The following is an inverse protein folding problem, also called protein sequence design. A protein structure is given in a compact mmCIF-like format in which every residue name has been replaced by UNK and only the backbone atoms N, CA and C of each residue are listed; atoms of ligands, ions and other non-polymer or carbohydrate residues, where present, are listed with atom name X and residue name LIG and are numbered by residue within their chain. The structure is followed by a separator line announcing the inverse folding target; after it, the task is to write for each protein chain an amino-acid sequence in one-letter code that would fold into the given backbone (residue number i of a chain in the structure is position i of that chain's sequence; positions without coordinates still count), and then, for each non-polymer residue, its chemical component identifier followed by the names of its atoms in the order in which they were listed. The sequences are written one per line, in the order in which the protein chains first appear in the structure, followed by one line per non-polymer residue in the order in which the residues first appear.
data_IF_809745828715
#
_entry.id   IF_809745828715
#
_cell.length_a   1.000
_cell.length_b   1.000
_cell.length_c   1.000
_cell.angle_alpha   90.00
_cell.angle_beta   90.00
_cell.angle_gamma   90.00
#
_symmetry.space_group_name_H-M   'P 1'
#
loop_
_entity.id
_entity.type
_entity.pdbx_description
1 polymer ?
#
# COMPACT_ATOMS: atom_id res chain seq x y z
N UNK A 1 12.56 21.45 5.53
CA UNK A 1 13.91 21.07 5.94
C UNK A 1 14.19 20.02 4.86
N UNK A 2 14.91 20.10 3.39
CA UNK A 2 14.89 18.61 2.53
C UNK A 2 15.57 17.92 3.69
N UNK A 3 15.32 16.47 3.63
CA UNK A 3 15.55 14.82 3.83
C UNK A 3 17.27 14.84 3.13
N UNK A 4 17.44 16.04 3.05
CA UNK A 4 18.54 15.42 1.83
C UNK A 4 20.11 16.07 1.86
N UNK A 5 20.31 16.63 3.49
CA UNK A 5 21.81 17.69 3.54
C UNK A 5 22.68 16.77 3.79
N UNK A 6 23.43 16.52 2.31
CA UNK A 6 24.90 15.74 2.70
C UNK A 6 25.30 14.67 1.63
N UNK A 7 24.43 14.05 1.11
CA UNK A 7 24.50 13.28 0.03
C UNK A 7 24.53 13.64 -1.51
N UNK A 8 25.55 13.63 -2.63
CA UNK A 8 25.29 13.84 -3.79
C UNK A 8 24.66 13.32 -4.40
N UNK A 9 23.52 13.31 -4.87
CA UNK A 9 22.73 12.61 -6.22
C UNK A 9 23.39 11.81 -6.96
N UNK A 10 25.31 11.69 -7.21
CA UNK A 10 25.77 10.37 -7.52
C UNK A 10 26.28 9.27 -6.75
N UNK A 11 25.34 9.61 -5.35
CA UNK A 11 25.85 8.61 -4.45
C UNK A 11 24.72 7.80 -3.92
N UNK A 12 23.36 8.03 -4.41
CA UNK A 12 22.16 7.26 -3.97
C UNK A 12 22.10 6.59 -5.28
N UNK A 13 21.56 5.82 -5.10
CA UNK A 13 21.15 4.45 -6.15
C UNK A 13 19.78 5.32 -6.58
N UNK A 14 19.39 5.97 -8.00
CA UNK A 14 18.25 6.25 -8.56
C UNK A 14 16.96 5.43 -7.97
N UNK A 15 17.36 4.11 -7.54
CA UNK A 15 16.30 3.15 -7.07
C UNK A 15 15.65 3.36 -5.98
N UNK A 16 16.51 4.02 -5.12
CA UNK A 16 15.73 4.50 -3.82
C UNK A 16 14.39 5.57 -3.65
N UNK A 17 14.50 6.62 -4.56
CA UNK A 17 13.72 7.20 -4.75
C UNK A 17 12.51 6.36 -4.87
N UNK A 18 12.72 5.17 -6.26
CA UNK A 18 11.51 4.71 -6.72
C UNK A 18 10.77 3.71 -5.52
N UNK A 19 11.88 2.87 -5.23
CA UNK A 19 11.17 2.10 -4.01
C UNK A 19 10.79 2.69 -2.75
N UNK A 20 11.31 3.40 -2.62
CA UNK A 20 10.63 4.74 -1.26
C UNK A 20 9.50 5.08 -1.85
N UNK A 21 8.95 6.11 -2.81
CA UNK A 21 8.08 6.26 -3.40
C UNK A 21 7.30 5.22 -3.41
N UNK A 22 7.28 4.06 -3.38
CA UNK A 22 5.92 2.96 -3.88
C UNK A 22 5.70 2.24 -2.44
N UNK A 23 6.48 2.03 -1.60
CA UNK A 23 6.19 1.69 -0.71
C UNK A 23 5.55 3.40 0.63
N UNK A 24 5.89 4.04 0.45
CA UNK A 24 5.21 5.30 0.65
C UNK A 24 3.34 5.17 0.51
N UNK A 25 3.49 5.44 -1.27
CA UNK A 25 1.86 4.53 -1.24
C UNK A 25 1.33 3.73 -0.90
N UNK A 26 2.22 2.31 -0.51
CA UNK A 26 1.62 1.42 -0.23
C UNK A 26 1.08 1.42 1.26
N UNK A 27 1.95 2.01 2.04
CA UNK A 27 1.87 2.09 3.35
C UNK A 27 0.56 3.20 3.67
N UNK A 28 0.21 4.28 2.93
CA UNK A 28 -1.09 5.38 2.92
C UNK A 28 -1.82 4.37 2.20
N UNK A 29 -2.02 3.30 1.11
CA UNK A 29 -3.30 3.02 0.87
C UNK A 29 -3.36 1.85 2.08
N UNK A 30 -2.75 0.97 2.51
CA UNK A 30 -3.00 0.07 4.00
C UNK A 30 -3.19 0.73 4.90
N UNK A 31 -2.99 1.45 5.03
CA UNK A 31 -3.18 2.45 6.61
C UNK A 31 -4.78 2.72 6.55
N UNK A 32 -5.14 3.27 5.27
CA UNK A 32 -6.53 3.54 4.82
C UNK A 32 -7.70 2.56 5.12
N UNK A 33 -7.15 1.43 3.95
CA UNK A 33 -7.55 -0.40 4.04
C UNK A 33 -7.97 -0.50 5.52
N UNK A 34 -6.73 -0.68 6.76
CA UNK A 34 -6.88 -1.02 7.51
C UNK A 34 -8.02 -0.11 8.35
N UNK A 35 -7.88 1.05 8.50
CA UNK A 35 -8.84 1.96 9.04
C UNK A 35 -10.49 1.24 8.74
N UNK A 36 -10.75 1.53 7.16
CA UNK A 36 -12.03 1.36 6.92
C UNK A 36 -12.19 -0.25 7.13
N UNK A 37 -11.30 -1.20 7.19
CA UNK A 37 -11.75 -2.49 8.05
C UNK A 37 -11.90 -2.25 9.07
N UNK A 38 -11.59 -1.62 10.06
CA UNK A 38 -11.92 -1.64 11.33
C UNK A 38 -12.88 -2.86 12.34
N UNK A 39 -12.70 -3.39 12.80
CA UNK A 39 -13.56 -4.28 13.18
C UNK A 39 -14.38 -3.16 14.81
N UNK A 40 -15.67 -4.07 14.72
CA UNK A 40 -16.36 -2.80 16.01
C UNK A 40 -16.90 -1.97 15.41
N UNK A 41 -16.93 -1.41 14.58
CA UNK A 41 -17.44 0.19 14.54
C UNK A 41 -18.86 0.72 14.91
N UNK A 42 -19.23 1.64 15.23
CA UNK A 42 -20.48 2.24 15.70
C UNK A 42 -21.44 2.22 14.43
N UNK A 43 -22.80 2.28 14.57
CA UNK A 43 -23.74 2.11 13.36
C UNK A 43 -23.19 3.32 12.39
N UNK A 44 -23.52 4.51 12.91
CA UNK A 44 -23.21 5.77 12.31
C UNK A 44 -21.68 5.46 11.37
N UNK A 45 -20.89 5.44 12.01
CA UNK A 45 -19.89 4.98 11.59
C UNK A 45 -19.84 4.46 10.11
N UNK A 46 -20.40 3.06 10.60
CA UNK A 46 -20.52 2.13 9.04
C UNK A 46 -21.97 2.84 8.17
N UNK A 47 -22.68 3.89 8.75
CA UNK A 47 -23.49 4.15 7.90
C UNK A 47 -22.98 4.84 6.82
N UNK A 48 -21.87 5.95 7.63
CA UNK A 48 -21.01 7.29 7.06
C UNK A 48 -20.00 6.11 5.60
N UNK A 49 -19.24 4.91 5.95
CA UNK A 49 -18.24 3.88 5.37
C UNK A 49 -19.12 3.27 4.50
N UNK A 50 -20.27 2.86 4.62
CA UNK A 50 -21.03 1.71 3.75
C UNK A 50 -21.64 3.42 2.18
N UNK A 51 -21.52 4.17 2.32
CA UNK A 51 -21.71 5.38 1.41
C UNK A 51 -21.58 5.01 0.20
N UNK A 52 -21.74 5.57 -1.35
CA UNK A 52 -21.24 5.32 -2.82
C UNK A 52 -19.54 5.73 -2.79
N UNK A 53 -19.74 6.58 -1.97
CA UNK A 53 -18.06 7.53 -1.92
C UNK A 53 -17.22 6.52 -1.45
N UNK A 54 -17.36 5.99 -0.29
CA UNK A 54 -16.57 5.56 0.25
C UNK A 54 -16.14 4.10 -0.55
N UNK A 55 -17.06 3.64 -0.66
CA UNK A 55 -17.17 2.50 -1.22
C UNK A 55 -15.86 2.08 -2.89
N UNK A 56 -16.34 3.59 -3.65
CA UNK A 56 -15.21 3.83 -4.06
C UNK A 56 -13.83 3.94 -4.14
N UNK A 57 -13.69 4.82 -3.29
CA UNK A 57 -12.23 5.45 -2.07
C UNK A 57 -11.58 3.75 -1.91
N UNK A 58 -12.44 3.16 -1.50
CA UNK A 58 -11.63 1.55 -1.03
C UNK A 58 -11.25 1.07 -2.10
N UNK A 59 -12.50 0.75 -3.34
CA UNK A 59 -11.74 0.20 -4.70
C UNK A 59 -10.15 0.78 -5.53
N UNK A 60 -10.17 2.36 -4.81
CA UNK A 60 -9.08 3.25 -5.80
C UNK A 60 -7.94 2.93 -4.44
N UNK A 61 -8.31 2.78 -2.84
CA UNK A 61 -7.12 1.91 -2.52
C UNK A 61 -6.52 1.01 -2.88
N UNK A 62 -7.34 0.19 -2.32
CA UNK A 62 -7.12 -1.24 -3.34
C UNK A 62 -6.31 -1.84 -4.64
N UNK A 63 -6.19 -0.49 -5.79
CA UNK A 63 -5.90 -0.44 -6.82
C UNK A 63 -4.69 0.01 -6.63
N UNK A 64 -4.24 0.93 -5.88
CA UNK A 64 -3.12 1.41 -5.42
C UNK A 64 -2.16 1.00 -4.64
N UNK A 65 -2.60 -0.19 -3.43
CA UNK A 65 -1.87 -1.26 -3.15
C UNK A 65 -1.75 -1.75 -4.01
N UNK A 66 -2.19 -2.56 -4.50
CA UNK A 66 -1.90 -3.93 -5.29
C UNK A 66 -1.08 -3.11 -6.80
N UNK A 67 -1.16 -2.24 -7.19
CA UNK A 67 -0.39 -2.01 -8.30
C UNK A 67 1.34 -1.22 -7.85
N UNK A 68 1.25 -0.37 -6.65
CA UNK A 68 2.86 -0.47 -6.01
C UNK A 68 3.14 -1.96 -5.27
N UNK A 69 2.63 -2.85 -4.78
CA UNK A 69 2.91 -3.96 -4.30
C UNK A 69 3.73 -5.26 -5.38
N UNK A 70 2.71 -5.25 -6.67
CA UNK A 70 3.50 -5.43 -7.85
C UNK A 70 4.16 -5.13 -8.35
N UNK A 71 4.48 -3.87 -8.24
CA UNK A 71 5.37 -2.57 -9.07
C UNK A 71 6.83 -3.71 -8.11
N UNK A 72 7.02 -3.41 -6.52
CA UNK A 72 8.11 -3.24 -5.95
C UNK A 72 8.78 -5.10 -6.36
N UNK A 73 7.81 -6.01 -6.66
CA UNK A 73 8.12 -7.35 -6.44
C UNK A 73 8.05 -8.35 -8.27
N UNK A 74 7.87 -7.65 -8.79
CA UNK A 74 7.38 -8.22 -10.14
C UNK A 74 8.57 -7.99 -10.67
N UNK A 75 9.35 -8.85 -11.46
CA UNK A 75 10.28 -9.19 -12.58
C UNK A 75 9.43 -9.46 -13.98
N UNK A 76 9.54 -8.56 -15.25
CA UNK A 76 9.30 -9.57 -16.50
C UNK A 76 9.96 -10.17 -16.56
N UNK A 77 9.78 -11.50 -16.66
CA UNK A 77 10.78 -12.64 -17.61
C UNK A 77 11.03 -12.33 -18.93
N UNK A 78 11.95 -11.85 -18.81
CA UNK A 78 12.28 -11.68 -20.45
C UNK A 78 13.68 -10.49 -20.86
N UNK A 79 13.97 -9.63 -19.78
CA UNK A 79 14.37 -8.64 -20.09
C UNK A 79 14.95 -7.31 -18.85
N UNK A 80 15.90 -7.59 -18.35
CA UNK A 80 17.04 -6.83 -17.49
C UNK A 80 15.78 -5.90 -16.50
N UNK A 81 14.90 -5.87 -16.17
CA UNK A 81 13.74 -5.53 -15.52
C UNK A 81 13.24 -6.46 -14.34
N UNK A 82 14.41 -6.14 -13.41
CA UNK A 82 14.04 -7.11 -12.07
C UNK A 82 12.85 -6.00 -11.63
N UNK A 83 12.56 -6.86 -10.55
CA UNK A 83 11.40 -6.35 -9.19
C UNK A 83 12.14 -5.16 -8.52
N UNK A 84 11.29 -4.13 -8.41
CA UNK A 84 11.93 -2.80 -7.85
C UNK A 84 13.44 -3.21 -6.58
N UNK A 85 12.32 -3.74 -5.52
CA UNK A 85 13.34 -4.66 -4.36
C UNK A 85 14.45 -4.94 -4.53
N UNK A 86 14.74 -6.10 -5.88
CA UNK A 86 15.51 -6.62 -6.34
C UNK A 86 16.61 -5.50 -7.40
N UNK A 87 16.50 -4.86 -7.87
CA UNK A 87 16.80 -3.61 -8.41
C UNK A 87 17.84 -3.06 -7.39
N UNK A 88 16.91 -2.88 -6.59
CA UNK A 88 17.63 -2.33 -5.33
C UNK A 88 18.95 -2.81 -4.36
N UNK A 89 18.39 -3.65 -4.45
CA UNK A 89 19.45 -4.61 -3.60
C UNK A 89 20.55 -5.07 -4.25
N UNK A 90 20.42 -5.36 -5.74
CA UNK A 90 21.62 -5.44 -6.85
C UNK A 90 22.87 -4.33 -7.32
N UNK A 91 21.90 -2.57 -6.71
CA UNK A 91 22.23 -1.74 -7.48
C UNK A 91 23.26 -0.95 -5.50
N UNK A 92 22.66 -1.44 -4.48
CA UNK A 92 23.48 -1.81 -3.21
C UNK A 92 24.75 -2.47 -3.01
N UNK A 93 24.94 -4.07 -4.24
CA UNK A 93 25.50 -4.77 -4.03
C UNK A 93 26.87 -4.56 -5.23
N UNK A 94 26.59 -3.61 -6.07
CA UNK A 94 27.41 -3.29 -6.98
C UNK A 94 28.58 -1.99 -6.63
N UNK A 95 27.64 -0.88 -5.50
CA UNK A 95 28.35 -0.12 -4.95
C UNK A 95 29.40 -0.02 -3.39
N UNK A 96 28.30 -1.15 -3.09
CA UNK A 96 28.98 -1.51 -1.56
C UNK A 96 30.23 -2.66 -1.97
N UNK A 97 29.48 -3.69 -2.20
CA UNK A 97 30.55 -4.64 -2.94
C UNK A 97 30.71 -5.66 -2.17
N UNK A 98 32.01 -6.34 -1.29
CA UNK A 98 32.23 -7.06 -0.01
C UNK A 98 31.05 -6.91 1.03
N UNK A 99 30.94 -5.54 1.61
CA UNK A 99 30.55 -5.49 2.87
C UNK A 99 28.98 -5.33 2.70
N UNK A 100 28.66 -5.78 1.60
CA UNK A 100 26.86 -6.03 1.45
C UNK A 100 26.49 -7.40 1.19
N UNK A 101 28.07 -8.31 0.76
CA UNK A 101 27.40 -9.54 0.29
C UNK A 101 26.16 -10.41 1.02
N UNK A 102 26.88 -10.57 2.18
CA UNK A 102 25.59 -11.16 2.88
C UNK A 102 24.08 -10.64 3.49
N UNK A 103 24.05 -9.40 3.12
CA UNK A 103 22.98 -8.56 3.33
C UNK A 103 22.05 -8.91 1.98
N UNK A 104 22.97 -8.64 0.73
CA UNK A 104 22.86 -8.79 -0.46
C UNK A 104 21.92 -10.65 -0.73
N UNK A 105 22.47 -11.15 -0.07
CA UNK A 105 22.49 -12.71 -0.06
C UNK A 105 20.51 -12.89 0.78
N UNK A 106 20.79 -12.52 1.63
CA UNK A 106 19.65 -12.67 2.96
C UNK A 106 18.40 -11.49 2.38
N UNK A 107 18.59 -10.64 1.87
CA UNK A 107 17.43 -10.18 1.52
C UNK A 107 17.56 -10.39 0.08
N UNK A 108 17.41 -11.37 -1.13
CA UNK A 108 17.55 -11.92 -1.98
C UNK A 108 16.69 -12.96 -1.67
N UNK A 109 16.84 -14.07 -0.55
CA UNK A 109 16.35 -14.81 -0.39
C UNK A 109 15.04 -14.65 0.36
N UNK A 110 14.48 -12.98 1.09
CA UNK A 110 13.43 -12.70 1.68
C UNK A 110 12.65 -11.93 0.42
N UNK A 111 12.95 -11.38 -0.67
CA UNK A 111 12.58 -10.85 -1.40
C UNK A 111 11.68 -12.33 -2.28
N UNK A 112 12.58 -13.26 -2.56
CA UNK A 112 11.68 -14.16 -3.61
C UNK A 112 10.65 -14.83 -2.65
N UNK A 113 10.46 -14.92 -0.84
CA UNK A 113 9.67 -15.66 -0.26
C UNK A 113 8.37 -14.73 -0.49
N UNK A 114 8.56 -13.54 -0.81
CA UNK A 114 7.28 -12.42 -0.93
C UNK A 114 6.76 -12.90 -2.46
N UNK A 115 7.67 -13.05 -3.21
CA UNK A 115 7.38 -13.14 -4.75
C UNK A 115 6.73 -14.67 -5.20
N UNK A 116 7.00 -15.69 -3.83
CA UNK A 116 6.70 -16.95 -4.17
C UNK A 116 5.21 -17.31 -3.45
N UNK A 117 4.89 -16.23 -2.25
CA UNK A 117 3.58 -16.43 -1.75
C UNK A 117 2.11 -16.43 -2.52
N UNK A 118 1.18 -17.22 -1.51
CA UNK A 118 -0.21 -17.11 -2.39
C UNK A 118 -0.94 -15.73 -2.72
N UNK A 119 -0.10 -14.70 -1.79
CA UNK A 119 -0.74 -13.20 -1.56
C UNK A 119 -0.31 -12.61 -2.49
N UNK A 120 0.72 -12.37 -3.08
CA UNK A 120 1.67 -12.17 -3.90
C UNK A 120 0.98 -12.59 -6.02
N UNK A 121 0.46 -14.36 -5.45
CA UNK A 121 -0.21 -14.82 -6.80
C UNK A 121 -1.82 -13.62 -6.90
N UNK A 122 -2.28 -14.09 -5.62
CA UNK A 122 -3.72 -13.07 -5.42
C UNK A 122 -3.49 -11.81 -5.68
N UNK A 123 -2.78 -10.80 -5.71
CA UNK A 123 -2.56 -9.53 -6.14
C UNK A 123 -2.54 -9.27 -7.64
N UNK A 124 -1.66 -10.03 -7.96
CA UNK A 124 -1.31 -9.97 -9.65
C UNK A 124 -2.60 -10.75 -10.01
N UNK A 125 -3.33 -11.73 -9.85
CA UNK A 125 -4.71 -11.87 -10.43
C UNK A 125 -5.41 -10.59 -10.25
N UNK A 126 -5.66 -10.29 -9.35
CA UNK A 126 -6.82 -8.65 -9.16
C UNK A 126 -6.11 -7.37 -9.96
N UNK A 127 -4.93 -7.57 -10.15
CA UNK A 127 -3.96 -6.35 -11.25
C UNK A 127 -4.71 -7.03 -12.89
N UNK A 128 -4.35 -7.82 -12.95
CA UNK A 128 -4.18 -8.61 -14.54
C UNK A 128 -5.82 -8.32 -14.74
N UNK A 129 -6.77 -9.24 -14.28
CA UNK A 129 -7.59 -9.56 -14.37
C UNK A 129 -9.13 -8.52 -13.93
N UNK A 130 -8.88 -8.06 -13.00
CA UNK A 130 -9.51 -7.24 -12.25
C UNK A 130 -9.35 -6.07 -12.64
N UNK A 131 -8.76 -5.38 -12.33
CA UNK A 131 -8.64 -4.05 -12.45
C UNK A 131 -7.91 -3.66 -14.05
N UNK A 132 -7.60 -4.42 -14.80
CA UNK A 132 -7.09 -4.11 -15.97
C UNK A 132 -8.26 -4.45 -17.85
N UNK A 133 -9.12 -4.69 -16.45
CA UNK A 133 -10.53 -5.75 -17.40
C UNK A 133 -12.02 -4.91 -17.38
N UNK A 134 -12.09 -3.72 -15.90
CA UNK A 134 -12.91 -3.11 -15.43
C UNK A 134 -14.06 -3.01 -16.66
N UNK A 135 -13.43 -2.05 -17.59
CA UNK A 135 -14.29 -1.43 -18.98
C UNK A 135 -14.73 -2.58 -19.70
N UNK A 136 -14.54 -4.15 -20.04
CA UNK A 136 -15.25 -4.87 -20.47
C UNK A 136 -16.30 -5.40 -19.99
N UNK A 137 -17.30 -5.41 -18.68
CA UNK A 137 -17.87 -6.09 -17.94
C UNK A 137 -19.27 -5.41 -18.07
N UNK A 138 -20.09 -6.25 -19.23
CA UNK A 138 -21.44 -6.33 -19.37
C UNK A 138 -22.35 -4.84 -18.76
N UNK A 139 -22.09 -5.74 -17.11
CA UNK A 139 -22.79 -4.83 -15.79
C UNK A 139 -21.93 -3.69 -15.78
N UNK A 140 -21.17 -3.08 -16.15
CA UNK A 140 -20.18 -1.42 -15.97
C UNK A 140 -20.03 -1.07 -14.69
N UNK A 141 -19.72 -2.29 -13.90
CA UNK A 141 -19.72 -2.51 -12.13
C UNK A 141 -18.13 -2.25 -12.11
N UNK A 142 -17.90 -1.47 -11.69
CA UNK A 142 -16.39 -0.80 -11.82
C UNK A 142 -16.21 -1.48 -10.06
N UNK A 143 -17.25 -1.85 -9.50
CA UNK A 143 -17.29 -1.68 -8.16
C UNK A 143 -17.31 -3.00 -7.06
N UNK A 144 -17.20 -4.42 -8.00
CA UNK A 144 -17.75 -5.98 -7.53
C UNK A 144 -15.59 -6.01 -6.96
N UNK A 145 -15.09 -5.60 -6.12
CA UNK A 145 -14.20 -5.67 -5.86
C UNK A 145 -14.32 -6.07 -4.39
N UNK A 146 -14.19 -6.90 -3.91
CA UNK A 146 -14.06 -7.45 -2.35
C UNK A 146 -12.95 -6.76 -1.69
N UNK A 147 -13.71 -6.08 -0.39
CA UNK A 147 -12.54 -5.84 0.38
C UNK A 147 -11.45 -7.04 0.93
N UNK A 148 -10.19 -6.85 1.27
CA UNK A 148 -9.18 -8.17 1.85
C UNK A 148 -10.30 -8.74 3.05
N UNK A 149 -9.78 -9.64 3.31
CA UNK A 149 -10.15 -10.18 4.34
C UNK A 149 -9.31 -9.68 5.42
N UNK A 150 -9.55 -10.24 6.81
CA UNK A 150 -8.99 -10.03 7.99
C UNK A 150 -7.32 -10.92 7.69
N UNK A 151 -7.43 -12.13 7.12
CA UNK A 151 -6.00 -12.57 6.92
C UNK A 151 -5.45 -12.25 6.20
N UNK A 152 -6.33 -11.43 4.99
CA UNK A 152 -5.32 -10.85 4.20
C UNK A 152 -4.66 -9.67 4.21
N UNK A 153 -5.22 -8.76 5.20
CA UNK A 153 -4.89 -7.87 5.94
C UNK A 153 -3.94 -8.10 6.86
N UNK A 154 -3.94 -8.67 7.32
CA UNK A 154 -2.36 -9.52 8.23
C UNK A 154 -1.30 -9.59 7.77
N UNK A 155 -1.53 -10.34 6.55
CA UNK A 155 -0.36 -10.44 5.47
C UNK A 155 -0.03 -9.40 5.13
N UNK A 156 -1.04 -8.58 4.47
CA UNK A 156 -0.58 -7.19 3.93
C UNK A 156 0.32 -6.52 4.83
N UNK A 157 -0.21 -6.55 6.18
CA UNK A 157 0.81 -5.58 6.83
C UNK A 157 2.56 -6.57 7.18
N UNK A 158 2.05 -7.70 7.79
CA UNK A 158 2.94 -8.65 7.51
C UNK A 158 4.47 -8.25 6.15
N UNK A 159 3.71 -8.79 5.03
CA UNK A 159 4.72 -7.87 3.62
C UNK A 159 4.79 -6.80 3.58
N UNK A 160 4.37 -5.91 3.81
CA UNK A 160 4.44 -4.63 3.94
C UNK A 160 5.65 -4.09 4.82
N UNK A 161 5.67 -4.56 5.88
CA UNK A 161 6.84 -4.62 6.89
C UNK A 161 8.15 -5.13 6.40
N UNK A 162 8.17 -6.26 5.92
CA UNK A 162 8.79 -7.24 5.29
C UNK A 162 10.06 -6.16 4.46
N UNK A 163 8.99 -6.16 3.48
CA UNK A 163 9.49 -5.10 2.32
C UNK A 163 10.07 -3.84 2.77
N UNK A 164 9.61 -3.02 3.57
CA UNK A 164 10.28 -1.90 3.94
C UNK A 164 11.48 -2.18 4.96
N UNK A 165 11.71 -3.31 6.03
CA UNK A 165 12.90 -3.74 6.82
C UNK A 165 13.97 -3.85 5.26
N UNK A 166 13.91 -5.07 4.53
CA UNK A 166 14.63 -5.09 3.04
C UNK A 166 15.05 -3.65 2.57
N UNK A 167 14.17 -2.43 2.94
CA UNK A 167 14.40 -0.96 2.05
C UNK A 167 15.34 -0.44 3.25
N UNK A 168 15.29 -0.56 4.66
CA UNK A 168 16.00 0.13 5.24
C UNK A 168 17.20 -0.75 5.61
N UNK A 169 17.50 -2.05 4.99
CA UNK A 169 18.72 -3.05 5.46
C UNK A 169 19.79 -2.18 4.13
N UNK A 170 19.25 -2.06 2.98
CA UNK A 170 19.82 -1.02 1.73
C UNK A 170 20.44 0.19 2.39
N UNK A 171 19.43 1.05 3.03
CA UNK A 171 19.20 2.73 3.40
C UNK A 171 20.60 2.89 4.32
N UNK A 172 20.29 1.81 4.88
CA UNK A 172 21.44 1.70 6.03
C UNK A 172 22.81 1.86 5.66
N UNK A 173 23.16 1.46 4.51
CA UNK A 173 24.64 1.26 3.53
C UNK A 173 24.84 2.65 2.79
N UNK A 174 23.85 3.80 3.13
CA UNK A 174 24.18 5.39 2.92
C UNK A 174 24.44 6.13 3.71
N UNK A 175 23.66 5.84 4.96
CA UNK A 175 23.66 6.76 6.40
C UNK A 175 22.14 7.38 5.97
N UNK A 176 21.31 7.42 4.76
CA UNK A 176 20.36 7.78 5.17
C UNK A 176 19.13 6.70 5.65
N UNK A 177 18.06 7.72 6.36
CA UNK A 177 16.70 7.20 7.20
C UNK A 177 15.76 7.37 6.63
N UNK A 178 15.04 6.38 6.23
CA UNK A 178 13.89 6.48 5.54
C UNK A 178 12.69 5.93 6.51
N UNK A 179 11.82 7.06 6.69
CA UNK A 179 10.64 6.74 7.91
C UNK A 179 9.92 6.34 6.80
N UNK A 180 8.99 5.43 6.94
CA UNK A 180 7.74 5.37 6.58
C UNK A 180 7.08 4.47 7.58
N UNK A 181 5.62 5.00 8.16
CA UNK A 181 4.85 4.88 9.19
C UNK A 181 3.49 4.49 8.97
N UNK A 182 3.28 3.69 9.62
CA UNK A 182 1.09 3.15 9.43
C UNK A 182 0.11 4.05 9.82
N UNK A 183 1.35 4.49 11.41
CA UNK A 183 0.42 5.46 12.66
C UNK A 183 0.21 6.54 12.26
N UNK A 184 -1.07 6.82 11.29
CA UNK A 184 -1.72 7.77 11.19
C UNK A 184 -2.88 7.41 11.76
N UNK A 185 -3.48 8.08 12.71
CA UNK A 185 -5.12 8.29 13.22
C UNK A 185 -5.67 9.00 12.83
N UNK A 186 -5.44 10.30 11.83
CA UNK A 186 -5.86 11.08 11.20
C UNK A 186 -7.80 10.62 10.65
N UNK A 187 -7.57 9.70 9.71
CA UNK A 187 -8.46 8.90 8.77
C UNK A 187 -9.25 8.01 10.17
N UNK A 188 -9.09 7.60 11.24
CA UNK A 188 -9.92 7.41 11.98
C UNK A 188 -10.78 8.30 12.90
N UNK A 189 -10.15 9.38 13.41
CA UNK A 189 -10.81 10.82 14.25
C UNK A 189 -11.83 11.39 12.59
N UNK A 190 -11.69 11.20 11.82
CA UNK A 190 -12.32 12.19 10.70
C UNK A 190 -13.38 10.81 10.89
N UNK A 191 -13.45 9.77 10.39
CA UNK A 191 -14.79 8.80 10.54
C UNK A 191 -15.44 8.98 12.22
N UNK A 192 -14.58 8.93 13.18
CA UNK A 192 -15.23 9.04 13.95
C UNK A 192 -16.35 10.45 14.81
N UNK A 193 -15.61 11.70 13.69
CA UNK A 193 -16.35 12.88 13.94
C UNK A 193 -17.38 13.05 12.85
N UNK A 194 -17.59 12.12 11.94
CA UNK A 194 -18.15 12.08 10.76
C UNK A 194 -19.81 11.49 10.73
N UNK A 195 -19.55 10.50 11.50
CA UNK A 195 -20.17 9.45 12.35
C UNK A 195 -21.38 10.11 13.30
N UNK A 196 -20.65 11.32 14.23
CA UNK A 196 -21.30 11.92 15.17
C UNK A 196 -21.67 13.15 14.75
N UNK A 197 -21.59 13.79 13.32
CA UNK A 197 -21.84 14.82 12.61
C UNK A 197 -23.46 14.17 12.15
N UNK A 198 -22.77 13.13 11.31
CA UNK A 198 -24.52 12.38 10.60
C UNK A 198 -25.54 11.98 11.71
N UNK A 199 -25.11 11.63 12.82
CA UNK A 199 -26.08 10.98 14.40
C UNK A 199 -26.94 12.22 14.42
N UNK A 200 -25.75 13.45 14.83
CA UNK A 200 -26.79 14.95 15.41
C UNK A 200 -27.76 14.96 14.21
N UNK A 201 -27.34 15.59 13.12
CA UNK A 201 -28.16 15.56 11.69
C UNK A 201 -29.42 14.67 11.75
N UNK A 202 -29.33 13.24 12.05
CA UNK A 202 -30.63 12.62 12.01
C UNK A 202 -31.91 13.09 12.96
N UNK A 203 -30.90 13.37 14.59
CA UNK A 203 -31.82 13.89 15.33
C UNK A 203 -32.55 15.06 15.51
N UNK A 204 -31.43 15.76 14.68
CA UNK A 204 -32.25 16.74 14.68
C UNK A 204 -32.29 18.09 13.86
N UNK A 205 -32.39 17.60 12.29
CA UNK A 205 -32.77 17.87 11.07
C UNK A 205 -34.25 17.51 10.74
N UNK A 206 -35.20 17.86 10.66
CA UNK A 206 -36.63 17.66 10.40
C UNK A 206 -36.25 17.14 8.63
N UNK A 207 -36.28 16.39 8.27
CA UNK A 207 -36.46 16.46 6.61
C UNK A 207 -37.80 17.06 6.93
N UNK A 208 -37.16 18.08 5.86
CA UNK A 208 -38.64 18.90 4.80
C UNK A 208 -38.89 18.23 4.07
N UNK A 209 -38.54 17.14 3.23
CA UNK A 209 -38.40 16.25 2.43
C UNK A 209 -39.52 15.33 2.68
N UNK A 210 -40.16 15.28 3.29
CA UNK A 210 -41.63 14.38 3.75
C UNK A 210 -42.74 15.17 3.73
N UNK A 211 -42.80 15.89 1.94
CA UNK A 211 -44.10 16.41 1.75
C UNK A 211 -44.73 15.12 1.30
N UNK A 212 -46.32 14.84 1.90
CA UNK A 212 -46.95 14.00 1.36
C UNK A 212 -47.66 13.85 0.12
#
# INVERSE_FOLDING_TARGET
MSQYEGVSDEELPDNFGYTHRSLFFLSVALGEILIISKPHRKKEELDFLNNFIFKKYNVSLLYTFTMEYCKLLESNKGNSNYAGLHKLNRKVAYLKGKSYQKDFESNGERIDKLINSDFYKHLRMLRDKTFAHTDKSKTGNNFNIHAFTDEQLITAKSHFNEMNSIHSVCAKYFKVEFIISLDDDSSDLFVARQGKYLKHYKENTKDDWDVD
#
